data_IF_037456499960
#
_entry.id   IF_037456499960
#
_cell.length_a   1.000
_cell.length_b   1.000
_cell.length_c   1.000
_cell.angle_alpha   90.00
_cell.angle_beta   90.00
_cell.angle_gamma   90.00
#
_symmetry.space_group_name_H-M   'P 1'
#
loop_
_entity.id
_entity.type
_entity.pdbx_description
1 polymer ?
#
# COMPACT_ATOMS: atom_id res chain seq x y z
N UNK A 1 13.11 8.45 -13.82
CA UNK A 1 14.08 7.35 -14.14
C UNK A 1 13.28 6.15 -14.64
N UNK A 2 13.46 5.84 -15.34
CA UNK A 2 12.30 4.65 -15.64
C UNK A 2 13.12 2.93 -15.61
N UNK A 3 14.18 2.89 -14.91
CA UNK A 3 14.66 1.81 -14.64
C UNK A 3 15.25 1.97 -13.64
N UNK A 4 15.43 0.96 -12.78
CA UNK A 4 15.50 0.80 -11.11
C UNK A 4 15.87 -0.73 -10.71
N UNK A 5 17.40 -1.09 -9.97
CA UNK A 5 17.47 -1.90 -9.76
C UNK A 5 17.67 -2.17 -8.56
N UNK A 6 17.38 -3.00 -7.62
CA UNK A 6 17.04 -2.96 -6.08
C UNK A 6 18.02 -4.51 -5.79
N UNK A 7 18.55 -4.73 -5.03
CA UNK A 7 19.22 -5.49 -4.41
C UNK A 7 19.44 -5.84 -2.86
N UNK A 8 18.91 -6.96 -2.07
CA UNK A 8 19.09 -7.39 -0.77
C UNK A 8 19.33 -8.45 -0.18
N UNK A 9 20.60 -8.58 0.59
CA UNK A 9 20.57 -9.69 1.21
C UNK A 9 20.20 -10.13 2.74
N UNK A 10 19.71 -11.10 2.97
CA UNK A 10 20.15 -11.69 4.26
C UNK A 10 20.66 -13.03 4.21
N UNK A 11 20.43 -13.53 5.95
CA UNK A 11 20.96 -15.26 5.99
C UNK A 11 20.43 -16.27 4.87
N UNK A 12 19.32 -15.90 5.08
CA UNK A 12 17.60 -16.94 4.68
C UNK A 12 17.73 -16.70 3.68
N UNK A 13 17.45 -15.42 2.59
CA UNK A 13 17.35 -15.16 0.81
C UNK A 13 18.19 -13.89 0.72
N UNK A 14 18.41 -13.62 -0.50
CA UNK A 14 18.92 -12.62 -1.53
C UNK A 14 17.86 -12.55 -2.64
N UNK A 15 18.03 -10.88 -2.89
CA UNK A 15 17.35 -11.04 -4.46
C UNK A 15 18.34 -9.55 -4.97
N UNK A 16 17.88 -10.01 -6.24
CA UNK A 16 18.69 -8.91 -7.47
C UNK A 16 17.92 -8.83 -8.61
N UNK A 17 17.46 -7.68 -8.52
CA UNK A 17 15.94 -7.46 -9.66
C UNK A 17 15.85 -6.13 -10.22
N UNK A 18 15.64 -5.92 -11.50
CA UNK A 18 15.50 -5.34 -12.72
C UNK A 18 14.36 -4.58 -12.63
N UNK A 19 13.79 -3.62 -12.54
CA UNK A 19 12.37 -2.76 -12.61
C UNK A 19 12.22 -2.06 -13.65
N UNK A 20 11.56 -1.95 -14.39
CA UNK A 20 11.38 -1.20 -15.75
C UNK A 20 9.76 -0.55 -16.10
N UNK A 21 9.94 0.64 -15.57
CA UNK A 21 8.28 1.61 -15.46
C UNK A 21 7.85 1.38 -16.98
N UNK A 22 6.75 1.02 -16.83
CA UNK A 22 6.14 0.78 -17.78
C UNK A 22 4.24 1.74 -18.12
N UNK A 23 4.48 3.08 -17.06
CA UNK A 23 3.34 4.15 -17.12
C UNK A 23 4.10 5.14 -16.53
N UNK A 24 2.89 5.71 -16.71
CA UNK A 24 3.93 7.77 -15.85
C UNK A 24 3.72 7.59 -14.51
N UNK A 25 4.58 8.90 -14.28
CA UNK A 25 4.39 8.84 -12.75
C UNK A 25 3.14 9.37 -12.35
N UNK A 26 2.85 9.03 -10.99
CA UNK A 26 1.30 9.00 -10.79
C UNK A 26 1.35 9.97 -9.44
N UNK A 27 1.08 11.74 -9.35
CA UNK A 27 0.86 12.50 -8.69
C UNK A 27 -0.75 12.03 -7.63
N UNK A 28 -0.17 11.67 -6.32
CA UNK A 28 -1.53 11.98 -5.44
C UNK A 28 -1.70 13.37 -4.70
N UNK A 29 -3.42 13.66 -4.47
CA UNK A 29 -3.74 14.82 -4.00
C UNK A 29 -4.00 16.08 -4.75
N UNK A 30 -3.59 16.92 -4.18
CA UNK A 30 -3.34 17.92 -5.83
C UNK A 30 -1.79 18.25 -6.48
N UNK A 31 -2.20 17.68 -7.54
CA UNK A 31 -0.41 17.89 -8.23
C UNK A 31 0.70 17.12 -7.78
N UNK A 32 0.89 16.50 -6.28
CA UNK A 32 1.80 15.78 -5.46
C UNK A 32 1.21 16.30 -4.18
N UNK A 33 0.82 17.10 -4.18
CA UNK A 33 0.35 18.27 -3.03
C UNK A 33 -0.64 16.58 -1.89
N UNK A 34 -0.61 16.28 -1.05
CA UNK A 34 -1.32 15.07 -0.69
C UNK A 34 -1.54 15.36 0.72
N UNK A 35 -2.59 15.63 1.50
CA UNK A 35 -2.66 16.04 2.26
C UNK A 35 -3.29 14.93 3.62
N UNK A 36 -2.77 14.95 4.48
CA UNK A 36 -3.32 13.96 6.03
C UNK A 36 -3.59 13.86 6.79
N UNK A 37 -4.94 15.16 7.44
CA UNK A 37 -5.11 15.67 8.39
C UNK A 37 -6.20 16.53 7.63
N UNK A 38 -6.99 16.76 8.70
CA UNK A 38 -8.07 18.04 8.74
C UNK A 38 -7.48 19.31 8.60
N UNK A 39 -6.39 18.90 9.58
CA UNK A 39 -5.65 20.23 10.19
C UNK A 39 -4.39 21.18 9.46
N UNK A 40 -4.36 20.09 8.03
CA UNK A 40 -3.63 20.77 6.80
C UNK A 40 -2.24 19.99 6.83
N UNK A 41 -1.70 18.99 7.57
CA UNK A 41 -0.24 18.21 7.17
C UNK A 41 -0.56 17.52 5.93
N UNK A 42 0.45 17.58 5.14
CA UNK A 42 0.79 17.03 4.18
C UNK A 42 2.45 16.57 3.62
N UNK A 43 2.30 16.09 2.51
CA UNK A 43 3.35 14.98 1.87
C UNK A 43 3.40 15.55 0.75
N UNK A 44 4.77 15.53 -0.13
CA UNK A 44 4.67 15.90 -1.70
C UNK A 44 4.72 13.98 -1.62
N UNK A 45 4.04 13.90 -2.84
CA UNK A 45 3.99 12.02 -2.47
C UNK A 45 3.36 11.92 -4.18
N UNK A 46 4.23 10.66 -5.04
CA UNK A 46 3.64 10.35 -6.07
C UNK A 46 4.35 8.40 -6.00
N UNK A 47 3.47 8.06 -7.00
CA UNK A 47 3.87 6.51 -6.79
C UNK A 47 4.44 6.37 -8.82
N UNK A 48 4.98 4.73 -8.48
CA UNK A 48 5.11 4.40 -9.78
C UNK A 48 4.54 3.06 -9.77
N UNK A 49 3.37 2.91 -10.23
CA UNK A 49 2.51 1.57 -9.66
C UNK A 49 2.63 0.73 -11.11
N UNK A 50 3.16 0.93 -12.68
CA UNK A 50 3.55 0.12 -13.26
C UNK A 50 4.55 0.03 -13.93
N UNK A 51 5.08 -0.65 -12.71
CA UNK A 51 6.78 -1.43 -13.20
C UNK A 51 6.82 -3.05 -13.32
N UNK A 52 7.12 -3.17 -14.39
CA UNK A 52 7.32 -5.15 -14.64
C UNK A 52 9.03 -5.17 -13.71
N UNK A 53 9.02 -6.07 -13.07
CA UNK A 53 9.84 -6.50 -12.38
C UNK A 53 10.84 -7.78 -12.65
N UNK A 54 11.63 -8.31 -13.23
CA UNK A 54 12.24 -9.66 -13.40
C UNK A 54 13.87 -9.62 -12.82
N UNK A 55 14.45 -11.08 -12.14
CA UNK A 55 15.22 -10.70 -11.40
C UNK A 55 15.97 -12.22 -10.87
N UNK A 56 16.43 -12.50 -10.13
CA UNK A 56 16.49 -13.91 -9.04
C UNK A 56 16.18 -13.49 -7.91
N UNK A 57 15.68 -14.60 -7.38
CA UNK A 57 15.79 -14.75 -5.44
C UNK A 57 16.37 -16.31 -4.96
N UNK A 58 17.81 -15.70 -4.54
CA UNK A 58 18.58 -16.42 -4.25
C UNK A 58 18.22 -17.30 -2.76
N UNK A 59 18.00 -18.29 -2.75
CA UNK A 59 17.09 -19.16 -1.27
C UNK A 59 18.58 -20.22 -1.06
N UNK A 60 18.43 -20.68 0.18
CA UNK A 60 19.24 -21.60 0.34
C UNK A 60 19.27 -23.43 -0.40
N UNK A 61 18.04 -23.26 -1.11
CA UNK A 61 17.65 -24.49 -2.51
C UNK A 61 18.16 -23.84 -3.49
N UNK A 62 18.64 -22.80 -3.92
CA UNK A 62 18.99 -22.43 -4.89
C UNK A 62 18.64 -21.47 -5.97
N UNK A 63 18.98 -20.70 -7.06
CA UNK A 63 18.81 -19.88 -7.57
C UNK A 63 16.85 -19.81 -8.40
N UNK A 64 15.99 -18.74 -7.84
CA UNK A 64 14.84 -18.69 -8.63
C UNK A 64 14.78 -17.92 -9.18
N UNK A 65 14.96 -17.93 -10.68
CA UNK A 65 14.39 -16.80 -11.68
C UNK A 65 12.76 -16.23 -11.71
N UNK A 66 12.49 -15.13 -11.08
CA UNK A 66 11.14 -14.60 -11.43
C UNK A 66 11.09 -13.15 -12.16
N UNK A 67 9.73 -13.37 -12.13
CA UNK A 67 9.08 -12.06 -12.87
C UNK A 67 7.81 -11.41 -12.56
N UNK A 68 7.43 -10.66 -12.63
CA UNK A 68 5.99 -10.09 -11.42
C UNK A 68 6.07 -8.36 -12.29
N UNK A 69 4.92 -7.86 -11.13
CA UNK A 69 4.76 -6.42 -11.08
C UNK A 69 5.10 -5.95 -9.40
N UNK A 70 5.66 -4.88 -9.44
CA UNK A 70 6.00 -3.82 -8.53
C UNK A 70 5.08 -2.71 -8.35
N UNK A 71 5.46 -1.77 -7.25
CA UNK A 71 4.84 -0.65 -6.67
C UNK A 71 5.75 0.22 -6.16
N UNK A 72 6.05 1.40 -6.51
CA UNK A 72 6.96 2.04 -5.76
C UNK A 72 5.93 3.57 -5.57
N UNK A 73 6.52 3.77 -3.95
CA UNK A 73 6.13 4.88 -3.20
C UNK A 73 7.07 5.95 -3.24
N UNK A 74 6.78 7.29 -4.10
CA UNK A 74 8.27 8.12 -2.88
C UNK A 74 7.13 9.43 -2.40
N UNK A 75 7.69 9.65 -0.81
CA UNK A 75 6.53 10.66 0.05
C UNK A 75 8.33 11.01 0.64
N UNK A 76 7.25 12.31 0.91
CA UNK A 76 8.61 13.43 1.53
C UNK A 76 8.07 14.37 2.14
N UNK A 77 7.90 14.81 3.53
CA UNK A 77 7.42 15.99 4.20
C UNK A 77 8.58 16.18 5.35
N UNK A 78 8.24 17.63 5.90
CA UNK A 78 9.01 18.26 6.88
C UNK A 78 7.89 18.26 8.18
N UNK A 79 6.48 17.83 7.92
CA UNK A 79 5.92 17.33 9.06
C UNK A 79 5.85 15.82 10.03
N UNK A 80 6.28 15.26 10.91
CA UNK A 80 5.74 13.89 11.11
C UNK A 80 4.30 14.31 11.34
N UNK A 81 3.46 13.05 11.84
CA UNK A 81 2.16 12.85 11.96
C UNK A 81 1.82 13.81 13.07
N UNK A 82 0.36 14.02 13.31
CA UNK A 82 0.02 14.46 14.50
C UNK A 82 -0.38 13.71 15.69
N UNK A 83 0.31 14.53 16.59
CA UNK A 83 0.04 13.88 18.25
C UNK A 83 -1.17 13.09 18.19
N UNK A 84 -2.09 13.04 17.92
CA UNK A 84 -3.17 12.42 18.05
C UNK A 84 -3.91 11.46 17.17
N UNK A 85 -2.63 11.08 16.03
CA UNK A 85 -2.71 9.65 15.15
C UNK A 85 -2.07 8.39 16.01
N UNK A 86 -2.87 7.84 16.10
CA UNK A 86 -2.27 6.35 16.64
C UNK A 86 -1.75 5.57 14.96
N UNK A 87 -1.98 5.69 14.12
CA UNK A 87 -0.91 4.73 12.47
C UNK A 87 -1.81 5.11 11.90
N UNK A 88 -1.47 4.47 10.47
CA UNK A 88 -1.93 4.14 9.48
C UNK A 88 -2.50 2.83 9.49
N UNK A 89 -3.24 2.62 8.38
CA UNK A 89 -3.65 1.41 7.11
C UNK A 89 -3.60 2.04 5.89
N UNK A 90 -2.68 1.54 5.22
CA UNK A 90 -2.21 1.93 3.89
C UNK A 90 -2.53 0.44 2.57
N UNK A 91 -2.78 1.15 1.88
CA UNK A 91 -3.76 -0.04 0.92
C UNK A 91 -2.85 0.58 -0.67
N UNK A 92 -2.17 -0.17 -1.27
CA UNK A 92 -1.76 -0.27 -2.98
C UNK A 92 -2.47 -1.38 -3.54
N UNK A 93 -3.31 -1.19 -4.26
CA UNK A 93 -4.25 -2.41 -5.13
C UNK A 93 -4.02 -2.34 -6.49
N UNK A 94 -4.00 -3.18 -7.23
CA UNK A 94 -3.93 -3.12 -8.41
C UNK A 94 -5.00 -3.98 -8.81
N UNK A 95 -6.05 -4.18 -9.82
CA UNK A 95 -7.32 -4.86 -10.39
C UNK A 95 -6.80 -5.34 -11.47
N UNK A 96 -7.29 -6.57 -11.89
CA UNK A 96 -7.21 -7.57 -13.21
C UNK A 96 -7.65 -6.26 -14.77
N UNK A 97 -8.70 -5.65 -14.37
CA UNK A 97 -8.66 -4.98 -16.01
C UNK A 97 -7.68 -4.02 -16.02
N UNK A 98 -6.19 -3.84 -15.13
CA UNK A 98 -5.30 -2.85 -15.32
C UNK A 98 -5.61 -1.64 -14.90
N UNK A 99 -6.90 -1.18 -13.93
CA UNK A 99 -6.51 0.02 -13.06
C UNK A 99 -6.17 -0.36 -11.52
N UNK A 100 -5.78 0.83 -10.68
CA UNK A 100 -4.99 0.90 -9.91
C UNK A 100 -5.75 1.68 -8.64
N UNK A 101 -5.53 1.77 -7.59
CA UNK A 101 -5.82 2.44 -6.61
C UNK A 101 -4.99 2.34 -5.46
N UNK A 102 -4.49 3.53 -4.67
CA UNK A 102 -3.53 3.87 -3.71
C UNK A 102 -4.68 4.46 -2.50
N UNK A 103 -5.19 4.19 -0.97
CA UNK A 103 -5.89 4.51 -0.49
C UNK A 103 -5.08 4.16 1.08
N UNK A 104 -5.59 4.97 1.98
CA UNK A 104 -5.21 5.06 3.40
C UNK A 104 -6.49 5.29 4.07
N UNK A 105 -6.01 5.24 5.30
CA UNK A 105 -6.95 5.72 6.79
C UNK A 105 -5.77 5.88 7.89
N UNK A 106 -5.63 7.03 8.31
CA UNK A 106 -5.27 7.34 9.60
C UNK A 106 -6.35 6.99 10.69
N UNK A 107 -5.85 6.63 11.73
CA UNK A 107 -6.61 6.48 13.14
C UNK A 107 -6.40 7.14 14.04
N UNK A 108 -7.30 7.66 14.50
CA UNK A 108 -7.52 9.01 15.09
C UNK A 108 -7.54 8.86 16.82
N UNK A 109 -6.52 9.46 17.77
CA UNK A 109 -6.75 8.55 19.44
C UNK A 109 -8.76 9.17 19.58
N UNK A 110 -9.37 9.76 18.95
CA UNK A 110 -10.92 9.21 19.55
C UNK A 110 -11.71 8.89 18.61
N UNK A 111 -11.03 8.01 18.31
CA UNK A 111 -11.75 6.72 17.38
C UNK A 111 -12.17 7.10 15.78
N UNK A 112 -12.11 8.49 15.58
CA UNK A 112 -12.63 8.33 13.48
C UNK A 112 -11.45 8.34 13.07
N UNK A 113 -11.61 8.33 11.61
CA UNK A 113 -10.32 8.31 10.89
C UNK A 113 -10.66 9.42 9.73
N UNK A 114 -9.42 9.70 9.28
CA UNK A 114 -9.13 10.96 8.39
C UNK A 114 -8.69 9.47 7.24
N UNK A 115 -9.29 10.06 6.03
CA UNK A 115 -9.55 8.76 4.67
C UNK A 115 -8.91 9.65 3.50
N UNK A 116 -8.02 9.09 2.63
CA UNK A 116 -8.10 9.55 1.54
C UNK A 116 -7.60 8.24 -0.08
N UNK A 117 -8.21 8.55 -1.21
CA UNK A 117 -7.75 7.73 -2.25
C UNK A 117 -6.99 8.54 -3.62
N UNK A 118 -7.24 7.67 -4.30
CA UNK A 118 -6.40 8.14 -5.60
C UNK A 118 -6.86 7.18 -6.29
N UNK A 119 -7.53 6.73 -7.17
CA UNK A 119 -7.80 6.11 -8.40
C UNK A 119 -7.01 6.51 -9.61
N UNK A 120 -6.73 4.81 -10.21
CA UNK A 120 -5.13 5.47 -11.05
C UNK A 120 -6.18 4.58 -12.18
N UNK A 121 -5.96 5.39 -13.31
CA UNK A 121 -6.61 4.49 -14.94
C UNK A 121 -5.46 3.89 -15.68
N UNK A 122 -6.02 2.78 -16.39
CA UNK A 122 -4.66 2.45 -17.19
C UNK A 122 -3.89 2.55 -17.75
N UNK A 123 -4.10 4.44 -18.00
CA UNK A 123 -2.95 5.10 -18.62
C UNK A 123 -1.95 5.58 -17.84
N UNK A 124 -2.78 5.85 -16.27
CA UNK A 124 -1.94 6.89 -15.31
C UNK A 124 -2.70 7.74 -14.98
N UNK A 125 -4.10 8.04 -15.81
CA UNK A 125 -4.32 9.06 -15.33
C UNK A 125 -5.05 8.81 -13.87
N UNK A 126 -5.29 9.68 -13.26
CA UNK A 126 -5.52 9.92 -11.91
C UNK A 126 -6.53 10.74 -11.55
N UNK A 127 -7.55 10.14 -10.22
CA UNK A 127 -8.59 10.89 -9.54
C UNK A 127 -8.83 10.65 -8.19
N UNK A 128 -8.04 11.90 -7.72
CA UNK A 128 -7.67 11.83 -5.84
C UNK A 128 -9.63 11.84 -5.33
N UNK A 129 -9.68 11.49 -4.45
CA UNK A 129 -10.98 11.69 -3.19
C UNK A 129 -10.82 11.94 -2.31
N UNK A 130 -11.44 12.75 -1.66
CA UNK A 130 -11.13 13.44 -0.32
C UNK A 130 -11.90 12.47 0.81
N UNK A 131 -11.48 12.97 2.42
CA UNK A 131 -12.19 12.07 3.68
C UNK A 131 -13.16 12.05 3.07
N UNK A 132 -13.68 10.92 3.38
CA UNK A 132 -14.66 10.37 4.28
C UNK A 132 -15.12 9.04 2.41
N UNK A 133 -14.78 9.48 1.49
CA UNK A 133 -15.15 9.02 0.25
C UNK A 133 -14.47 7.41 0.23
N UNK A 134 -13.68 7.14 0.57
CA UNK A 134 -12.92 5.38 0.61
C UNK A 134 -12.99 5.33 2.38
N UNK A 135 -13.08 4.13 2.20
CA UNK A 135 -13.95 3.20 3.25
C UNK A 135 -12.71 2.08 3.41
N UNK A 136 -12.34 1.49 4.65
CA UNK A 136 -11.24 0.06 4.82
C UNK A 136 -12.38 -0.39 6.25
N UNK A 137 -13.02 -1.14 6.41
CA UNK A 137 -13.72 -1.80 7.69
C UNK A 137 -12.94 -2.90 7.89
N UNK A 138 -12.01 -3.49 9.37
CA UNK A 138 -11.43 -4.53 9.26
C UNK A 138 -13.14 -5.66 9.81
N UNK A 139 -12.50 -6.64 8.96
CA UNK A 139 -13.69 -7.79 9.26
C UNK A 139 -13.47 -8.99 10.37
N UNK A 140 -11.80 -8.61 9.92
CA UNK A 140 -10.97 -10.34 10.87
C UNK A 140 -9.77 -9.79 11.15
N UNK A 141 -9.55 -10.37 12.70
CA UNK A 141 -8.15 -10.01 13.14
C UNK A 141 -7.14 -11.36 13.12
N UNK A 142 -6.28 -11.29 13.54
CA UNK A 142 -4.90 -12.33 13.80
C UNK A 142 -4.35 -11.97 14.51
N UNK A 143 -3.60 -13.11 15.89
CA UNK A 143 -2.67 -12.59 16.94
C UNK A 143 -1.22 -12.78 16.28
N UNK A 144 -0.52 -11.59 16.13
CA UNK A 144 0.73 -12.08 15.67
C UNK A 144 1.81 -10.60 16.42
N UNK A 145 2.93 -11.10 16.58
CA UNK A 145 3.96 -10.84 17.75
C UNK A 145 3.43 -10.00 19.11
N UNK A 146 2.31 -10.60 19.67
CA UNK A 146 1.62 -10.03 20.93
C UNK A 146 0.48 -9.05 20.13
N UNK A 147 0.04 -8.92 19.40
CA UNK A 147 -0.88 -7.47 18.89
C UNK A 147 -1.61 -8.06 18.56
N UNK A 148 -2.87 -7.69 18.13
CA UNK A 148 -4.38 -7.93 17.38
C UNK A 148 -4.27 -7.16 16.44
N UNK A 149 -3.89 -7.45 14.97
CA UNK A 149 -3.93 -6.66 13.61
C UNK A 149 -5.12 -7.51 12.34
N UNK A 150 -5.71 -6.13 11.84
CA UNK A 150 -6.70 -6.90 10.86
C UNK A 150 -5.91 -7.19 9.49
N UNK A 151 -6.69 -8.56 9.07
CA UNK A 151 -5.92 -9.25 8.07
C UNK A 151 -6.64 -9.37 7.25
N UNK A 152 -8.40 -9.29 7.07
CA UNK A 152 -9.34 -9.37 6.37
C UNK A 152 -9.95 -8.10 6.51
N UNK A 153 -10.50 -7.13 4.82
CA UNK A 153 -10.37 -5.71 4.98
C UNK A 153 -11.98 -6.11 4.20
N UNK A 154 -12.87 -5.02 4.61
CA UNK A 154 -14.01 -4.50 3.50
C UNK A 154 -13.82 -3.07 2.75
N UNK A 155 -13.04 -3.15 1.36
CA UNK A 155 -12.43 -1.89 0.80
C UNK A 155 -13.70 -1.55 0.57
N UNK A 156 -14.20 -0.36 0.12
CA UNK A 156 -15.32 0.66 -0.44
C UNK A 156 -14.64 1.75 -0.89
N UNK A 157 -15.44 2.16 -2.18
CA UNK A 157 -15.13 3.95 -2.70
C UNK A 157 -16.28 3.79 -3.97
N UNK A 158 -17.71 4.24 -3.52
CA UNK A 158 -18.55 4.31 -4.43
C UNK A 158 -18.82 4.68 -5.38
N UNK A 159 -18.21 6.17 -5.41
CA UNK A 159 -17.67 6.66 -6.55
C UNK A 159 -17.00 5.77 -8.32
N UNK A 160 -16.63 4.47 -7.56
CA UNK A 160 -15.72 3.76 -8.49
C UNK A 160 -16.64 2.38 -8.68
N UNK A 161 -17.59 2.09 -7.76
CA UNK A 161 -18.21 0.80 -7.67
C UNK A 161 -17.11 -0.38 -7.17
N UNK A 162 -16.67 -0.18 -6.14
CA UNK A 162 -15.64 -1.09 -5.34
C UNK A 162 -16.35 -1.00 -4.55
N UNK A 163 -16.69 -2.33 -3.83
CA UNK A 163 -16.84 -3.21 -2.66
C UNK A 163 -16.31 -4.48 -2.63
N UNK A 164 -14.79 -4.47 -2.29
CA UNK A 164 -14.48 -6.20 -2.34
C UNK A 164 -13.84 -6.29 -1.13
N UNK A 165 -13.37 -7.38 -0.86
CA UNK A 165 -12.99 -7.84 0.28
C UNK A 165 -11.30 -7.83 0.18
N UNK A 166 -10.45 -7.65 0.71
CA UNK A 166 -8.89 -7.48 1.19
C UNK A 166 -8.51 -8.07 2.12
N UNK A 167 -7.95 -9.41 1.69
CA UNK A 167 -7.49 -10.78 2.72
C UNK A 167 -5.61 -10.69 2.35
N UNK A 168 -5.24 -10.48 3.55
CA UNK A 168 -3.68 -10.66 3.79
C UNK A 168 -3.12 -12.41 3.31
N UNK A 169 -2.13 -12.47 2.10
CA UNK A 169 -1.81 -13.91 2.06
C UNK A 169 -0.72 -14.61 3.07
N UNK A 170 -0.13 -13.28 3.81
CA UNK A 170 0.54 -13.66 4.80
C UNK A 170 0.23 -12.90 6.15
N UNK A 171 -0.57 -13.82 7.15
CA UNK A 171 -1.20 -13.19 8.21
C UNK A 171 -0.06 -12.20 9.31
N UNK A 172 1.01 -13.42 9.60
CA UNK A 172 1.87 -12.85 10.29
C UNK A 172 3.18 -12.40 9.50
N UNK A 173 3.21 -11.53 8.91
CA UNK A 173 3.63 -10.50 8.48
C UNK A 173 4.30 -9.16 8.73
N UNK A 174 4.72 -9.41 10.60
CA UNK A 174 4.99 -8.65 11.25
C UNK A 174 6.08 -8.12 11.18
N UNK A 175 6.60 -7.02 11.46
CA UNK A 175 8.03 -6.31 11.08
C UNK A 175 8.77 -5.60 12.37
N UNK A 176 9.45 -6.50 13.41
CA UNK A 176 10.08 -5.69 14.64
C UNK A 176 11.52 -5.35 14.56
N UNK A 177 11.16 -4.00 13.70
CA UNK A 177 12.23 -2.81 13.92
C UNK A 177 12.20 -1.76 14.44
N UNK A 178 12.87 -0.77 14.72
CA UNK A 178 12.56 0.26 15.54
C UNK A 178 11.30 1.15 15.14
N UNK A 179 10.65 0.97 14.27
CA UNK A 179 9.42 1.29 13.73
C UNK A 179 8.79 0.39 13.71
N UNK A 180 7.88 -0.40 14.57
CA UNK A 180 7.71 -1.54 14.66
C UNK A 180 6.07 -1.92 13.50
N UNK A 181 5.97 -2.33 12.68
CA UNK A 181 4.68 -2.35 11.40
C UNK A 181 4.48 -3.83 10.69
N UNK A 182 3.11 -3.81 10.57
CA UNK A 182 2.59 -5.14 9.71
C UNK A 182 2.91 -4.93 7.97
N UNK A 183 3.43 -5.58 7.28
CA UNK A 183 3.21 -5.17 5.92
C UNK A 183 3.35 -6.62 5.22
N UNK A 184 2.66 -6.76 4.17
CA UNK A 184 2.48 -8.13 3.24
C UNK A 184 1.52 -8.22 2.04
N UNK A 185 1.88 -8.79 1.14
CA UNK A 185 1.00 -8.92 0.25
C UNK A 185 -0.57 -8.95 0.38
N UNK A 186 -1.43 -8.16 -0.29
CA UNK A 186 -2.93 -8.99 -0.19
C UNK A 186 -3.48 -9.97 -1.69
N UNK A 187 -4.90 -10.07 -1.62
CA UNK A 187 -5.62 -11.02 -2.74
C UNK A 187 -6.68 -10.04 -2.73
N UNK A 188 -7.43 -9.49 -3.62
CA UNK A 188 -8.62 -9.10 -3.55
C UNK A 188 -10.04 -9.68 -4.43
N UNK A 189 -10.87 -9.51 -3.65
CA UNK A 189 -12.24 -10.58 -4.49
C UNK A 189 -13.62 -9.25 -4.18
N UNK A 190 -14.57 -9.39 -4.96
CA UNK A 190 -15.62 -9.02 -4.31
C UNK A 190 -16.15 -8.48 -6.00
N UNK A 191 -16.46 -7.17 -5.97
CA UNK A 191 -16.89 -6.85 -7.03
C UNK A 191 -15.62 -6.17 -7.65
N UNK A 192 -14.20 -6.34 -7.49
CA UNK A 192 -13.23 -6.16 -8.10
C UNK A 192 -12.38 -7.08 -7.73
N UNK A 193 -11.38 -7.97 -8.55
CA UNK A 193 -10.36 -8.63 -8.29
C UNK A 193 -8.86 -8.58 -8.75
N UNK A 194 -8.15 -9.02 -7.84
CA UNK A 194 -6.78 -8.44 -8.20
C UNK A 194 -5.88 -8.75 -6.84
N UNK A 195 -4.62 -7.68 -6.77
CA UNK A 195 -3.43 -8.24 -5.64
C UNK A 195 -3.47 -6.49 -5.17
N UNK A 196 -2.32 -6.65 -4.47
CA UNK A 196 -1.96 -5.34 -3.74
C UNK A 196 -0.70 -5.67 -2.24
N UNK A 197 -0.82 -4.68 -2.14
CA UNK A 197 0.11 -4.35 -0.71
C UNK A 197 -0.60 -3.63 0.67
N UNK A 198 -0.93 -4.48 1.87
CA UNK A 198 -1.27 -4.10 2.70
C UNK A 198 0.13 -3.14 3.74
N UNK A 199 0.08 -1.79 4.30
CA UNK A 199 0.96 -1.74 5.25
C UNK A 199 0.19 -1.06 6.45
N UNK A 200 0.61 -1.17 7.60
CA UNK A 200 -0.26 -0.94 9.08
C UNK A 200 0.55 -0.69 10.16
N UNK A 201 0.68 0.44 10.82
CA UNK A 201 1.36 1.11 11.49
C UNK A 201 0.74 1.04 12.87
N UNK A 202 1.12 1.39 14.19
CA UNK A 202 0.43 1.60 15.57
C UNK A 202 -0.87 0.79 16.20
N UNK A 203 -0.86 -0.47 16.06
CA UNK A 203 -1.29 -1.47 16.74
C UNK A 203 -0.77 -1.99 17.67
N UNK A 204 0.04 -0.88 18.49
CA UNK A 204 0.66 -1.34 19.86
C UNK A 204 -0.12 -1.65 21.12
#
# INVERSE_FOLDING_TARGET
MNSLSVQAASPDFAFDMDLLATGPLVFHGENGFSQKSAEGQASYYYSQPFYKISGTLNLPEGDIPVTGSAWLDREWSSQPLSDDQKGWDWFSLSFEDGEKMMGFQLRQSNGSYYTSATWIDVNGETQSYPDGAFMAEPLEETRVAGRDVPIRWQVRLPDRDLDAEVLALMPKAWMDVSIPYWEGPVGISGSHSGRGYLEMTGYE
#
